data_IF_155397620844
#
_entry.id   IF_155397620844
#
_cell.length_a   1.000
_cell.length_b   1.000
_cell.length_c   1.000
_cell.angle_alpha   90.00
_cell.angle_beta   90.00
_cell.angle_gamma   90.00
#
_symmetry.space_group_name_H-M   'P 1'
#
loop_
_entity.id
_entity.type
_entity.pdbx_description
1 polymer ?
#
# COMPACT_ATOMS: atom_id res chain seq x y z
N UNK A 1 -9.85 2.97 12.49
CA UNK A 1 -8.35 1.98 12.09
C UNK A 1 -7.41 2.63 12.04
N UNK A 2 -6.21 2.04 12.86
CA UNK A 2 -5.35 2.74 13.82
C UNK A 2 -4.17 2.53 13.20
N UNK A 3 -3.69 2.06 11.73
CA UNK A 3 -2.81 1.76 11.31
C UNK A 3 -1.90 2.72 9.68
N UNK A 4 -3.20 3.74 9.61
CA UNK A 4 -2.23 4.33 8.09
C UNK A 4 -2.57 6.15 8.97
N UNK A 5 -1.12 6.95 8.66
CA UNK A 5 -1.15 8.02 9.49
C UNK A 5 -1.13 9.01 7.77
N UNK A 6 -2.36 9.62 7.84
CA UNK A 6 -2.73 10.92 7.16
C UNK A 6 -1.39 11.52 6.36
N UNK A 7 -1.14 11.97 5.65
CA UNK A 7 -0.34 12.73 4.84
C UNK A 7 -0.13 13.77 4.46
N UNK A 8 -1.70 14.27 4.31
CA UNK A 8 -2.77 15.62 3.81
C UNK A 8 -3.22 14.96 2.39
N UNK A 9 -4.20 15.60 1.71
CA UNK A 9 -4.59 15.92 0.30
C UNK A 9 -5.28 14.55 0.14
N UNK A 10 -6.02 13.55 1.01
CA UNK A 10 -6.36 12.18 0.65
C UNK A 10 -5.24 10.95 0.72
N UNK A 11 -3.87 11.41 1.02
CA UNK A 11 -2.80 10.78 0.82
C UNK A 11 -2.52 9.94 2.26
N UNK A 12 -2.74 8.27 2.65
CA UNK A 12 -1.83 8.05 3.57
C UNK A 12 -1.30 6.97 3.63
N UNK A 13 -0.34 6.97 4.17
CA UNK A 13 0.90 5.96 4.67
C UNK A 13 1.02 5.11 5.99
N UNK A 14 0.74 3.56 5.58
CA UNK A 14 0.70 2.73 6.68
C UNK A 14 1.78 1.78 6.35
N UNK A 15 2.56 1.15 7.32
CA UNK A 15 3.67 0.30 7.50
C UNK A 15 2.91 -1.12 7.48
N UNK A 16 3.22 -1.56 6.82
CA UNK A 16 3.02 -3.00 6.66
C UNK A 16 3.99 -4.13 6.29
N UNK A 17 3.53 -5.79 6.09
CA UNK A 17 4.56 -6.40 6.05
C UNK A 17 3.92 -7.69 4.96
N UNK A 18 4.83 -7.69 3.55
CA UNK A 18 4.75 -8.36 2.50
C UNK A 18 5.67 -9.91 2.59
N UNK A 19 5.01 -10.58 2.40
CA UNK A 19 5.58 -11.89 2.12
C UNK A 19 7.25 -11.80 3.22
N UNK A 20 6.65 -11.72 4.44
CA UNK A 20 7.92 -11.51 5.85
C UNK A 20 8.76 -10.17 5.52
N UNK A 21 8.40 -9.18 4.39
CA UNK A 21 9.27 -7.81 4.13
C UNK A 21 8.74 -6.94 4.77
N UNK A 22 9.39 -5.66 5.42
CA UNK A 22 8.62 -4.68 5.68
C UNK A 22 8.20 -3.91 4.35
N UNK A 23 7.05 -3.27 4.08
CA UNK A 23 6.99 -2.54 3.11
C UNK A 23 5.85 -1.19 3.39
N UNK A 24 5.83 -0.29 2.23
CA UNK A 24 4.69 0.60 2.94
C UNK A 24 3.68 0.77 2.18
N UNK A 25 2.52 0.72 2.79
CA UNK A 25 1.25 0.84 2.03
C UNK A 25 1.03 2.65 1.71
N UNK A 26 0.51 2.92 0.49
CA UNK A 26 0.17 4.15 0.51
C UNK A 26 -1.36 4.21 -0.53
N UNK A 27 -2.29 4.65 0.44
CA UNK A 27 -3.05 4.72 -0.11
C UNK A 27 -3.78 6.53 -0.30
N UNK A 28 -4.58 6.91 -1.53
CA UNK A 28 -4.91 7.13 -2.03
C UNK A 28 -6.49 7.71 -2.14
N UNK A 29 -7.27 8.94 -2.00
CA UNK A 29 -8.50 9.16 -2.24
C UNK A 29 -9.53 9.11 -0.99
N UNK A 30 -10.74 9.29 -1.02
CA UNK A 30 -11.76 9.40 -0.28
C UNK A 30 -12.04 8.73 0.75
N UNK A 31 -11.42 7.18 0.52
CA UNK A 31 -11.32 6.02 0.99
C UNK A 31 -9.96 5.70 1.34
N UNK A 32 -9.74 4.83 2.47
CA UNK A 32 -8.81 4.45 2.75
C UNK A 32 -7.97 2.96 1.60
N UNK A 33 -8.29 3.43 0.42
CA UNK A 33 -7.40 2.58 -0.16
C UNK A 33 -6.37 1.86 -0.58
N UNK A 34 -5.72 0.66 -0.86
CA UNK A 34 -4.22 0.88 -1.30
C UNK A 34 -3.88 1.03 -2.75
N UNK A 35 -3.17 2.21 -2.83
CA UNK A 35 -2.96 2.25 -4.68
C UNK A 35 -1.87 1.90 -4.62
N UNK A 36 -0.86 2.12 -3.52
CA UNK A 36 0.89 1.24 -4.36
C UNK A 36 1.35 0.81 -2.99
N UNK A 37 2.37 -0.01 -3.38
CA UNK A 37 3.15 -0.61 -2.39
C UNK A 37 4.24 -0.32 -2.93
N UNK A 38 5.76 0.41 -2.03
CA UNK A 38 6.74 0.82 -2.14
C UNK A 38 7.18 -0.57 -1.72
N UNK A 39 8.53 -0.81 -2.13
CA UNK A 39 9.51 -1.62 -1.23
C UNK A 39 10.80 -0.75 -1.37
N UNK A 40 11.63 -1.53 -0.37
CA UNK A 40 13.02 -1.16 0.08
C UNK A 40 13.77 -1.18 -0.82
N UNK A 41 13.90 -1.95 -2.68
CA UNK A 41 15.03 -1.61 -3.21
C UNK A 41 13.92 -1.46 -4.77
N UNK A 42 14.38 -0.89 -5.80
CA UNK A 42 13.84 -0.83 -7.33
C UNK A 42 14.04 -2.44 -7.86
N UNK A 43 14.48 -3.55 -7.20
CA UNK A 43 14.26 -5.17 -7.76
C UNK A 43 13.00 -5.10 -7.54
N UNK A 44 12.81 -5.18 -6.00
CA UNK A 44 11.59 -6.08 -5.10
C UNK A 44 10.29 -4.85 -5.93
N UNK A 45 10.46 -3.53 -6.30
CA UNK A 45 9.33 -3.19 -6.85
C UNK A 45 9.00 -3.49 -8.39
N UNK A 46 10.14 -3.74 -8.66
CA UNK A 46 9.84 -4.60 -10.31
C UNK A 46 9.53 -5.94 -10.52
N UNK A 47 9.74 -6.57 -9.38
CA UNK A 47 9.16 -7.75 -9.47
C UNK A 47 7.91 -8.35 -9.11
N UNK A 48 7.30 -6.95 -7.69
CA UNK A 48 6.04 -6.81 -7.45
C UNK A 48 5.09 -6.10 -7.87
N UNK A 49 5.55 -5.23 -8.98
CA UNK A 49 4.70 -4.36 -10.12
C UNK A 49 3.60 -4.67 -10.34
N UNK A 50 3.14 -5.81 -10.85
CA UNK A 50 1.47 -6.31 -11.12
C UNK A 50 0.92 -7.46 -10.16
N UNK A 51 1.83 -7.38 -8.81
CA UNK A 51 1.02 -8.51 -7.70
C UNK A 51 -0.32 -7.30 -7.46
N UNK A 52 -1.82 -8.08 -6.68
CA UNK A 52 -2.27 -7.47 -6.10
C UNK A 52 -2.06 -8.67 -5.00
N UNK A 53 -2.11 -8.04 -3.99
CA UNK A 53 -2.26 -8.31 -2.45
C UNK A 53 -3.49 -8.50 -1.91
N UNK A 54 -3.95 -9.82 -1.47
CA UNK A 54 -5.38 -9.81 -1.16
C UNK A 54 -5.58 -9.45 0.22
N UNK A 55 -4.60 -9.13 1.18
CA UNK A 55 -4.92 -8.76 2.49
C UNK A 55 -4.94 -7.41 2.76
N UNK A 56 -4.86 -6.48 1.32
CA UNK A 56 -5.18 -4.90 1.05
C UNK A 56 -6.24 -4.71 0.46
N UNK A 57 -6.68 -3.87 0.79
CA UNK A 57 -8.24 -3.43 0.00
C UNK A 57 -7.99 -2.17 -0.90
N UNK A 58 -7.76 -2.46 -2.56
CA UNK A 58 -8.02 -1.97 -3.28
C UNK A 58 -9.10 -1.19 -3.61
N UNK A 59 -9.22 -0.07 -4.71
CA UNK A 59 -10.30 1.07 -4.93
C UNK A 59 -11.21 -0.14 -6.20
N UNK A 60 -10.45 -1.17 -6.65
CA UNK A 60 -10.93 -2.19 -7.70
C UNK A 60 -11.82 -3.11 -7.02
N UNK A 61 -11.69 -3.34 -6.06
CA UNK A 61 -12.75 -4.69 -5.13
C UNK A 61 -13.95 -4.34 -4.51
N UNK A 62 -13.84 -2.76 -4.59
CA UNK A 62 -15.12 -2.30 -4.62
C UNK A 62 -16.75 -2.28 -5.55
#
# INVERSE_FOLDING_TARGET
MGWMQGAGDGTFYGPHTENGQPVLVIGEGAGLWTNCVAWKSPQLAQQYKHKKFNDLYYQDDE
#
